data_IF_194760183413
#
_entry.id   IF_194760183413
#
_cell.length_a   1.000
_cell.length_b   1.000
_cell.length_c   1.000
_cell.angle_alpha   90.00
_cell.angle_beta   90.00
_cell.angle_gamma   90.00
#
_symmetry.space_group_name_H-M   'P 1'
#
loop_
_entity.id
_entity.type
_entity.pdbx_description
1 polymer ?
#
# COMPACT_ATOMS: atom_id res chain seq x y z
N UNK A 1 -14.01 -10.62 3.55
CA UNK A 1 -13.66 -9.70 2.68
C UNK A 1 -13.47 -8.50 3.71
N UNK A 2 -12.96 -7.61 4.13
CA UNK A 2 -12.12 -6.85 5.12
C UNK A 2 -13.26 -5.48 5.11
N UNK A 3 -13.09 -4.84 5.80
CA UNK A 3 -14.06 -3.35 5.18
C UNK A 3 -12.48 -2.17 5.31
N UNK A 4 -12.64 -1.58 4.58
CA UNK A 4 -11.89 0.12 4.05
C UNK A 4 -11.09 0.22 5.50
N UNK A 5 -11.86 0.63 6.61
CA UNK A 5 -10.95 0.91 8.12
C UNK A 5 -10.35 -0.52 8.62
N UNK A 6 -11.00 -1.96 8.25
CA UNK A 6 -10.10 -2.88 8.80
C UNK A 6 -8.77 -2.78 8.02
N UNK A 7 -8.84 -2.82 7.04
CA UNK A 7 -7.25 -2.66 5.74
C UNK A 7 -6.87 -1.67 6.08
N UNK A 8 -6.99 -0.70 6.21
CA UNK A 8 -6.35 0.65 6.39
C UNK A 8 -6.12 0.40 7.94
N UNK A 9 -6.71 0.00 9.00
CA UNK A 9 -5.60 -0.12 10.42
C UNK A 9 -4.63 -1.24 10.40
N UNK A 10 -4.66 -2.19 9.92
CA UNK A 10 -3.65 -3.24 9.08
C UNK A 10 -2.40 -2.22 8.77
N UNK A 11 -2.65 -1.83 8.05
CA UNK A 11 -1.64 -1.09 6.61
C UNK A 11 -0.88 -0.15 7.53
N UNK A 12 -1.57 0.24 8.42
CA UNK A 12 -1.02 1.55 9.76
C UNK A 12 0.22 0.43 10.82
N UNK A 13 -0.52 -0.54 11.13
CA UNK A 13 0.16 -1.29 11.99
C UNK A 13 1.40 -1.74 11.29
N UNK A 14 1.23 -2.75 10.12
CA UNK A 14 2.77 -2.89 9.01
C UNK A 14 3.48 -1.45 8.72
N UNK A 15 3.06 -0.72 8.92
CA UNK A 15 3.97 0.43 8.64
C UNK A 15 4.59 1.16 9.70
N UNK A 16 4.40 0.71 10.78
CA UNK A 16 4.21 0.93 12.53
C UNK A 16 5.46 -0.10 12.80
N UNK A 17 5.13 -1.26 12.63
CA UNK A 17 5.68 -2.70 13.16
C UNK A 17 7.11 -3.13 11.66
N UNK A 18 6.88 -2.99 11.05
CA UNK A 18 7.62 -2.77 9.62
C UNK A 18 8.35 -4.68 9.95
N UNK A 19 7.50 -5.67 9.88
CA UNK A 19 7.21 -6.83 9.72
C UNK A 19 8.54 -7.15 8.61
N UNK A 20 9.25 -8.22 8.90
CA UNK A 20 10.00 -8.85 7.59
C UNK A 20 9.38 -9.37 6.56
N UNK A 21 9.39 -9.05 5.15
CA UNK A 21 8.91 -9.57 4.29
C UNK A 21 7.65 -9.03 3.61
N UNK A 22 7.09 -7.97 4.29
CA UNK A 22 5.67 -7.25 4.07
C UNK A 22 6.13 -6.30 2.87
N UNK A 23 5.35 -6.54 1.75
CA UNK A 23 5.58 -5.86 0.58
C UNK A 23 4.82 -4.10 0.89
N UNK A 24 3.97 -3.64 2.29
CA UNK A 24 3.50 -2.63 2.64
C UNK A 24 5.02 -1.58 3.08
N UNK A 25 5.80 -1.93 3.78
CA UNK A 25 7.38 -1.93 4.19
C UNK A 25 8.21 -1.62 2.59
N UNK A 26 8.05 -2.74 2.01
CA UNK A 26 8.85 -2.03 1.04
C UNK A 26 8.27 -1.22 0.02
N UNK A 27 7.19 -0.89 -0.09
CA UNK A 27 6.25 0.34 -1.10
C UNK A 27 6.75 1.60 -0.63
N UNK A 28 6.79 1.71 1.25
CA UNK A 28 6.91 2.98 1.61
C UNK A 28 8.03 3.00 1.71
N UNK A 29 9.35 2.37 2.26
CA UNK A 29 10.74 2.53 2.09
C UNK A 29 10.80 2.67 0.22
N UNK A 30 10.13 2.75 -0.65
CA UNK A 30 10.49 2.85 -2.27
C UNK A 30 9.78 4.46 -2.33
N UNK A 31 8.99 5.25 -1.28
CA UNK A 31 9.22 6.22 -1.40
C UNK A 31 7.48 6.81 -2.19
N UNK A 32 7.18 8.61 -1.63
CA UNK A 32 6.00 8.75 -2.16
C UNK A 32 5.78 8.53 -3.77
N UNK A 33 6.82 8.90 -4.52
CA UNK A 33 6.75 9.12 -5.91
C UNK A 33 5.99 7.25 -6.64
N UNK A 34 7.19 6.43 -5.68
CA UNK A 34 7.06 4.97 -6.56
C UNK A 34 5.59 4.68 -6.09
N UNK A 35 4.87 4.88 -5.19
CA UNK A 35 3.73 5.09 -4.11
C UNK A 35 2.76 5.19 -5.72
N UNK A 36 2.78 6.54 -5.51
CA UNK A 36 2.22 7.92 -6.39
C UNK A 36 2.52 6.87 -8.27
N UNK A 37 2.80 6.53 -8.65
CA UNK A 37 3.16 5.92 -9.98
C UNK A 37 2.18 4.93 -9.95
N UNK A 38 2.21 3.85 -8.65
CA UNK A 38 1.32 3.13 -8.80
C UNK A 38 -0.29 3.16 -8.66
N UNK A 39 -0.58 3.97 -8.16
CA UNK A 39 -1.77 4.30 -7.88
C UNK A 39 -2.27 5.03 -9.57
N UNK A 40 -1.69 5.74 -10.39
CA UNK A 40 -2.22 6.11 -11.38
C UNK A 40 -1.90 5.13 -13.03
N UNK A 41 -0.90 4.10 -12.28
CA UNK A 41 -1.28 2.31 -13.06
C UNK A 41 -2.40 1.81 -12.97
N UNK A 42 -2.78 1.49 -11.39
CA UNK A 42 -3.77 0.86 -11.09
C UNK A 42 -5.33 1.36 -11.75
N UNK A 43 -5.23 3.03 -11.36
CA UNK A 43 -6.23 4.00 -11.79
C UNK A 43 -6.54 3.37 -13.28
N UNK A 44 -5.63 3.46 -14.58
CA UNK A 44 -5.47 3.12 -15.98
C UNK A 44 -5.90 1.72 -16.15
N UNK A 45 -5.67 0.64 -15.14
CA UNK A 45 -6.09 -0.64 -15.42
C UNK A 45 -7.02 -1.08 -14.83
N UNK A 46 -8.14 0.27 -14.05
CA UNK A 46 -9.34 -0.52 -14.08
C UNK A 46 -10.44 0.81 -14.78
N UNK A 47 -9.72 1.49 -15.60
CA UNK A 47 -10.62 2.16 -17.21
C UNK A 47 -10.89 0.94 -17.88
N UNK A 48 -9.83 0.50 -18.51
CA UNK A 48 -9.66 -0.79 -19.38
C UNK A 48 -10.69 -2.20 -19.23
#
# INVERSE_FOLDING_TARGET
>A
MKTFDELFAELSRKAAERPEGSGTVRELDAGVHTIGKKIVEEAAEVWM
#
